data_IF_911321870919
#
_entry.id   IF_911321870919
#
_cell.length_a   1.000
_cell.length_b   1.000
_cell.length_c   1.000
_cell.angle_alpha   90.00
_cell.angle_beta   90.00
_cell.angle_gamma   90.00
#
_symmetry.space_group_name_H-M   'P 1'
#
loop_
_entity.id
_entity.type
_entity.pdbx_description
1 polymer ?
#
# COMPACT_ATOMS: atom_id res chain seq x y z
N UNK A 1 -24.14 -70.89 15.68
CA UNK A 1 -23.45 -71.61 14.75
C UNK A 1 -21.69 -71.35 15.18
N UNK A 2 -20.94 -72.41 15.64
CA UNK A 2 -19.13 -72.55 15.77
C UNK A 2 -18.67 -71.63 14.73
N UNK A 3 -17.74 -71.15 15.07
CA UNK A 3 -16.53 -71.23 15.92
C UNK A 3 -15.20 -71.15 14.95
N UNK A 4 -13.93 -70.95 15.56
CA UNK A 4 -12.31 -71.20 15.43
C UNK A 4 -11.69 -70.60 14.61
N UNK A 5 -10.61 -69.69 15.33
CA UNK A 5 -9.39 -70.14 15.67
C UNK A 5 -8.62 -70.95 14.26
N UNK A 6 -7.12 -70.53 14.03
CA UNK A 6 -5.96 -69.86 15.08
C UNK A 6 -5.00 -69.67 13.83
N UNK A 7 -4.14 -68.71 14.29
CA UNK A 7 -2.05 -68.71 14.31
C UNK A 7 -1.73 -69.61 12.88
N UNK A 8 -0.96 -68.59 12.41
CA UNK A 8 0.61 -69.27 12.56
C UNK A 8 1.62 -67.81 11.73
N UNK A 9 2.91 -67.58 12.24
CA UNK A 9 3.98 -67.29 12.34
C UNK A 9 4.25 -67.82 11.04
N UNK A 10 5.33 -67.43 9.98
CA UNK A 10 6.91 -67.66 9.93
C UNK A 10 7.74 -66.84 8.50
N UNK A 11 8.31 -66.29 9.64
CA UNK A 11 10.22 -65.73 8.22
C UNK A 11 10.81 -66.80 8.32
N UNK A 12 11.08 -66.92 6.54
CA UNK A 12 12.99 -66.94 6.74
C UNK A 12 13.29 -66.56 5.25
N UNK A 13 14.32 -66.39 5.39
CA UNK A 13 15.62 -65.97 4.38
C UNK A 13 15.94 -66.72 3.16
N UNK A 14 16.49 -65.93 1.82
CA UNK A 14 17.77 -66.73 1.52
C UNK A 14 18.24 -65.34 0.39
N UNK A 15 19.39 -64.73 1.40
CA UNK A 15 20.87 -65.20 0.63
C UNK A 15 21.02 -64.36 -0.96
N UNK A 16 21.85 -63.42 -0.62
CA UNK A 16 23.07 -62.50 -1.81
C UNK A 16 23.78 -64.02 -2.49
N UNK A 17 25.04 -63.58 -3.30
CA UNK A 17 25.44 -62.18 -3.70
C UNK A 17 26.05 -62.23 -5.34
N UNK A 18 26.83 -61.41 -5.98
CA UNK A 18 27.67 -60.93 -6.57
C UNK A 18 27.86 -60.06 -7.45
N UNK A 19 29.11 -58.82 -6.49
CA UNK A 19 29.84 -57.94 -7.48
C UNK A 19 30.16 -57.85 -8.88
N UNK A 20 30.31 -55.94 -8.96
CA UNK A 20 31.41 -55.69 -8.48
C UNK A 20 32.08 -54.51 -8.99
N UNK A 21 33.07 -53.42 -8.03
CA UNK A 21 33.20 -52.38 -8.03
C UNK A 21 33.24 -51.59 -8.96
N UNK A 22 32.84 -49.90 -9.57
CA UNK A 22 33.86 -49.05 -9.48
C UNK A 22 33.44 -47.18 -8.20
N UNK A 23 34.32 -46.94 -8.02
CA UNK A 23 34.45 -45.79 -6.69
C UNK A 23 34.70 -44.76 -8.02
N UNK A 24 33.59 -43.76 -7.30
CA UNK A 24 34.40 -42.19 -7.24
C UNK A 24 33.74 -41.18 -8.76
N UNK A 25 33.29 -40.00 -8.24
CA UNK A 25 33.62 -39.06 -7.27
C UNK A 25 31.83 -38.25 -7.09
N UNK A 26 31.91 -37.83 -5.45
CA UNK A 26 30.96 -36.44 -5.20
C UNK A 26 30.25 -35.60 -6.34
N UNK A 27 29.25 -36.03 -6.23
CA UNK A 27 28.28 -34.55 -7.26
C UNK A 27 28.15 -33.50 -6.06
N UNK A 28 29.09 -32.37 -6.61
CA UNK A 28 28.90 -31.35 -6.09
C UNK A 28 27.50 -30.21 -5.43
N UNK A 29 27.84 -30.30 -4.13
CA UNK A 29 27.76 -29.18 -3.35
C UNK A 29 27.45 -28.07 -4.35
N UNK A 30 26.46 -28.06 -4.83
CA UNK A 30 26.23 -26.44 -5.95
C UNK A 30 26.31 -25.38 -4.97
N UNK A 31 27.47 -25.07 -4.32
CA UNK A 31 27.78 -23.85 -4.08
C UNK A 31 26.82 -22.84 -4.70
N UNK A 32 25.64 -21.60 -3.92
CA UNK A 32 25.20 -20.82 -4.50
C UNK A 32 25.89 -19.64 -4.58
N UNK A 33 26.55 -18.97 -5.17
CA UNK A 33 27.27 -18.18 -5.52
C UNK A 33 27.47 -17.02 -4.93
N UNK A 34 27.85 -16.84 -3.58
CA UNK A 34 27.83 -16.13 -2.56
C UNK A 34 27.95 -14.63 -3.23
N UNK A 35 27.00 -13.77 -3.73
CA UNK A 35 27.25 -12.85 -4.52
C UNK A 35 28.17 -11.89 -3.45
N UNK A 36 29.12 -11.38 -4.48
CA UNK A 36 30.27 -10.87 -4.04
C UNK A 36 29.82 -9.11 -3.52
N UNK A 37 29.28 -9.12 -2.45
CA UNK A 37 29.03 -7.09 -2.33
C UNK A 37 30.49 -6.42 -2.44
N UNK A 38 30.51 -5.49 -3.60
CA UNK A 38 31.23 -4.57 -3.71
C UNK A 38 31.23 -3.46 -2.73
N UNK A 39 33.20 -2.93 -2.18
CA UNK A 39 33.26 -1.85 -1.22
C UNK A 39 33.56 -0.30 -2.02
N UNK A 40 32.93 0.82 -1.51
CA UNK A 40 33.31 1.66 -2.29
C UNK A 40 34.98 2.25 -2.69
N UNK A 41 34.69 2.28 -4.13
CA UNK A 41 36.12 2.19 -3.85
C UNK A 41 36.69 3.65 -3.99
N UNK A 42 35.98 5.11 -3.56
CA UNK A 42 36.36 6.48 -3.04
C UNK A 42 36.94 6.00 -1.87
N UNK A 43 36.48 4.90 -0.99
CA UNK A 43 37.28 4.76 0.30
C UNK A 43 38.22 3.75 0.46
N UNK A 44 38.45 2.61 -0.39
CA UNK A 44 38.91 1.38 0.01
C UNK A 44 39.49 1.22 -1.64
N UNK A 45 40.98 0.65 -2.30
CA UNK A 45 41.46 -0.10 -2.69
C UNK A 45 41.77 -1.76 -2.42
N UNK A 46 41.15 -3.06 -3.36
CA UNK A 46 41.29 -3.56 -3.21
C UNK A 46 43.23 -4.19 -3.34
N UNK A 47 43.54 -4.66 -2.99
CA UNK A 47 45.23 -4.85 -2.34
C UNK A 47 44.89 -7.10 -2.58
N UNK A 48 44.22 -7.80 -2.82
CA UNK A 48 44.27 -8.95 -3.15
C UNK A 48 42.69 -10.01 -2.41
N UNK A 49 43.15 -10.91 -2.62
CA UNK A 49 41.95 -12.24 -1.98
C UNK A 49 42.51 -12.84 -0.87
N UNK A 50 41.98 -13.28 -0.11
CA UNK A 50 42.27 -14.34 0.91
C UNK A 50 42.39 -15.36 0.65
N UNK A 51 43.76 -16.25 0.81
CA UNK A 51 43.22 -17.68 0.07
C UNK A 51 42.58 -18.34 1.14
N UNK A 52 41.90 -19.03 0.72
CA UNK A 52 41.14 -20.36 1.39
C UNK A 52 40.16 -19.71 1.68
N UNK A 53 39.68 -18.37 2.32
CA UNK A 53 38.20 -17.55 2.14
C UNK A 53 37.37 -16.99 1.35
N UNK A 54 36.02 -16.66 1.33
CA UNK A 54 35.53 -15.63 0.97
C UNK A 54 35.62 -14.60 1.36
N UNK A 55 36.79 -13.73 1.84
CA UNK A 55 37.13 -12.60 1.67
C UNK A 55 38.30 -11.78 0.70
N UNK A 56 37.83 -10.89 0.66
CA UNK A 56 39.65 -9.89 0.12
C UNK A 56 40.29 -8.99 0.73
N UNK A 57 40.99 -8.69 0.66
CA UNK A 57 42.11 -7.79 1.07
C UNK A 57 42.14 -6.15 0.67
N UNK A 58 41.58 -5.39 1.76
CA UNK A 58 41.30 -3.81 1.27
C UNK A 58 42.45 -3.10 2.01
N UNK A 59 42.92 -1.52 1.29
CA UNK A 59 43.47 -0.71 1.88
C UNK A 59 42.85 0.59 1.88
N UNK A 60 42.41 1.42 3.17
CA UNK A 60 41.60 2.40 3.28
C UNK A 60 42.31 3.66 2.82
N UNK A 61 41.44 4.46 1.94
CA UNK A 61 42.00 5.77 0.94
C UNK A 61 42.04 7.31 1.62
N UNK A 62 41.59 6.90 3.10
CA UNK A 62 41.12 8.18 4.01
C UNK A 62 42.88 8.92 4.36
N UNK A 63 42.96 10.09 4.14
CA UNK A 63 44.13 10.54 4.59
C UNK A 63 44.89 10.36 5.91
N UNK A 64 44.21 10.10 7.10
CA UNK A 64 44.74 10.37 8.07
C UNK A 64 44.14 8.53 8.49
N UNK A 65 44.65 8.01 7.80
CA UNK A 65 44.55 6.23 7.85
C UNK A 65 45.68 5.92 8.42
N UNK A 66 46.02 5.31 9.36
CA UNK A 66 47.94 4.70 9.30
C UNK A 66 47.57 3.43 9.57
N UNK A 67 48.20 2.65 8.41
CA UNK A 67 47.89 1.01 8.19
C UNK A 67 48.66 0.40 9.73
N UNK A 68 48.07 -0.73 9.84
CA UNK A 68 48.51 -1.98 11.01
C UNK A 68 49.61 -2.31 10.08
N UNK A 69 50.88 -2.94 10.87
CA UNK A 69 52.00 -3.27 10.42
C UNK A 69 51.94 -4.66 10.90
N UNK A 70 52.71 -5.73 10.24
CA UNK A 70 52.49 -6.93 10.50
C UNK A 70 54.07 -6.94 11.37
N UNK A 71 54.14 -8.57 12.21
CA UNK A 71 55.63 -8.24 12.60
C UNK A 71 56.60 -8.04 11.96
N UNK A 72 56.76 -8.73 10.46
CA UNK A 72 58.00 -8.55 9.32
C UNK A 72 57.84 -6.96 8.75
N UNK A 73 57.11 -6.17 9.26
CA UNK A 73 56.98 -4.33 8.80
C UNK A 73 56.47 -4.60 7.83
N UNK A 74 55.52 -5.04 7.14
CA UNK A 74 54.82 -5.09 6.16
C UNK A 74 53.12 -4.90 6.73
N UNK A 75 52.75 -3.86 5.55
CA UNK A 75 51.18 -3.53 5.83
C UNK A 75 50.37 -4.55 6.16
N UNK A 76 49.75 -4.72 7.01
CA UNK A 76 48.12 -5.50 7.66
C UNK A 76 47.25 -4.70 6.61
N UNK A 77 46.70 -5.34 5.30
CA UNK A 77 45.34 -4.93 5.05
C UNK A 77 44.10 -5.25 5.53
N UNK A 78 42.87 -4.36 5.46
CA UNK A 78 41.59 -5.02 6.60
C UNK A 78 40.78 -6.16 5.26
N UNK A 79 40.47 -7.09 6.10
CA UNK A 79 39.82 -8.18 5.51
C UNK A 79 38.27 -7.80 5.69
N UNK A 80 37.86 -7.80 4.67
CA UNK A 80 35.91 -7.98 3.98
C UNK A 80 35.92 -8.86 3.84
N UNK A 81 34.48 -9.35 3.88
CA UNK A 81 33.64 -10.61 3.70
C UNK A 81 32.77 -10.18 2.52
N UNK A 82 33.34 -11.24 1.48
CA UNK A 82 32.18 -11.10 -0.01
C UNK A 82 30.70 -11.02 0.41
N UNK A 83 30.13 -11.68 1.46
CA UNK A 83 28.95 -11.43 1.81
C UNK A 83 28.56 -10.33 2.97
N UNK A 84 29.37 -9.21 3.45
CA UNK A 84 29.05 -8.18 4.10
C UNK A 84 30.18 -7.35 4.23
N UNK A 85 29.87 -5.69 3.93
CA UNK A 85 30.86 -4.50 4.29
C UNK A 85 30.69 -4.11 5.59
N UNK A 86 30.13 -4.90 6.58
CA UNK A 86 30.19 -4.35 8.03
C UNK A 86 31.90 -4.05 8.32
N UNK A 87 32.83 -4.94 7.85
CA UNK A 87 33.91 -4.18 8.79
C UNK A 87 34.94 -3.22 7.84
N UNK A 88 34.35 -2.95 6.54
CA UNK A 88 34.98 -1.71 5.77
C UNK A 88 33.89 -0.32 6.18
N UNK A 89 32.61 -0.56 6.51
CA UNK A 89 31.94 1.00 6.93
C UNK A 89 32.34 1.07 8.18
N UNK A 90 32.48 0.54 9.33
CA UNK A 90 33.04 0.07 10.81
C UNK A 90 34.63 0.92 10.27
N UNK A 91 35.73 0.61 9.46
CA UNK A 91 36.65 0.93 9.73
C UNK A 91 36.74 2.43 8.95
N UNK A 92 35.69 2.57 7.99
CA UNK A 92 35.86 4.02 7.55
C UNK A 92 35.03 5.16 8.61
N UNK A 93 34.15 4.71 9.28
CA UNK A 93 33.35 5.32 10.29
C UNK A 93 34.11 5.74 11.33
N UNK A 94 34.97 5.14 11.59
CA UNK A 94 36.05 5.50 13.04
C UNK A 94 36.91 6.33 12.54
N UNK A 95 37.06 6.95 11.39
CA UNK A 95 37.54 8.44 11.20
C UNK A 95 36.96 9.34 11.68
N UNK A 96 35.44 9.52 11.48
CA UNK A 96 34.86 10.06 12.29
C UNK A 96 33.87 10.26 13.06
N UNK A 97 34.69 9.82 14.73
CA UNK A 97 34.19 9.09 16.13
C UNK A 97 33.27 10.67 16.25
N UNK A 98 33.22 11.58 16.15
CA UNK A 98 32.48 12.92 16.67
C UNK A 98 31.09 13.07 15.58
N UNK A 99 30.97 12.48 14.73
CA UNK A 99 30.26 12.51 13.46
C UNK A 99 29.88 13.72 13.28
N UNK A 100 30.73 14.89 13.17
CA UNK A 100 30.40 16.12 12.62
C UNK A 100 30.68 15.91 11.23
N UNK A 101 31.88 15.01 10.91
CA UNK A 101 32.36 15.18 9.50
C UNK A 101 31.32 14.19 8.40
N UNK A 102 30.44 14.03 8.54
CA UNK A 102 28.86 13.47 7.73
C UNK A 102 29.54 11.86 7.15
N UNK A 103 30.57 11.71 7.61
CA UNK A 103 30.96 10.00 6.91
C UNK A 103 30.03 8.96 7.03
N UNK A 104 28.86 9.23 8.20
CA UNK A 104 27.71 8.02 7.77
C UNK A 104 26.77 8.30 6.53
N UNK A 105 26.48 9.58 6.13
CA UNK A 105 26.05 9.88 4.99
C UNK A 105 26.65 10.08 3.60
N UNK A 106 28.12 9.53 3.49
CA UNK A 106 28.94 9.89 2.68
C UNK A 106 29.38 8.17 2.09
N UNK A 107 29.09 7.25 3.04
CA UNK A 107 29.10 5.61 3.56
C UNK A 107 27.76 5.54 2.42
N UNK A 108 26.68 5.90 3.24
CA UNK A 108 25.10 5.41 2.70
C UNK A 108 25.08 6.16 1.09
N UNK A 109 25.78 6.98 0.97
CA UNK A 109 26.01 7.56 -0.55
C UNK A 109 26.38 6.54 -1.57
N UNK A 110 27.81 6.15 -1.13
CA UNK A 110 28.90 5.84 -2.07
C UNK A 110 28.58 4.27 -2.22
N UNK A 111 27.56 3.75 -0.92
CA UNK A 111 26.85 2.46 -1.31
C UNK A 111 25.93 2.40 -2.31
N UNK A 112 24.81 3.36 -2.27
CA UNK A 112 23.89 3.05 -3.41
C UNK A 112 24.26 3.59 -4.35
N UNK A 113 25.28 4.17 -4.84
CA UNK A 113 26.38 4.27 -5.93
C UNK A 113 26.58 2.99 -6.54
N UNK A 114 27.58 2.14 -5.65
CA UNK A 114 27.64 0.80 -6.05
C UNK A 114 26.62 0.01 -6.60
N UNK A 115 25.26 -0.05 -5.28
CA UNK A 115 24.25 -1.29 -6.10
C UNK A 115 23.34 -0.50 -7.15
N UNK A 116 23.34 0.93 -7.63
CA UNK A 116 23.08 1.37 -8.80
C UNK A 116 24.24 0.90 -9.97
N UNK A 117 25.71 1.05 -9.97
CA UNK A 117 26.28 0.96 -10.84
C UNK A 117 26.54 -0.92 -11.53
N UNK A 118 26.07 -1.75 -10.57
CA UNK A 118 26.05 -2.91 -10.53
C UNK A 118 24.80 -3.18 -11.82
N UNK A 119 23.90 -2.29 -12.08
CA UNK A 119 23.54 -2.52 -13.54
C UNK A 119 23.20 -1.91 -14.69
N UNK A 120 24.51 -0.91 -15.04
CA UNK A 120 25.02 -0.25 -15.74
C UNK A 120 26.68 -0.31 -16.31
N UNK A 121 26.74 -1.20 -17.12
CA UNK A 121 27.62 -1.03 -17.77
C UNK A 121 27.47 -0.57 -19.34
N UNK A 122 27.48 0.59 -19.46
CA UNK A 122 27.73 1.44 -20.74
C UNK A 122 27.34 2.91 -20.27
N UNK A 123 28.93 3.71 -20.40
CA UNK A 123 29.37 5.10 -20.93
C UNK A 123 28.18 5.98 -20.46
N UNK A 124 28.75 7.22 -19.96
CA UNK A 124 28.32 8.42 -19.14
C UNK A 124 27.86 9.77 -19.80
N UNK A 125 26.46 10.23 -18.93
CA UNK A 125 26.25 11.24 -18.73
C UNK A 125 24.19 10.49 -17.35
N UNK A 126 24.67 10.92 -15.78
CA UNK A 126 24.14 10.74 -15.27
C UNK A 126 24.15 11.43 -13.71
N UNK A 127 23.46 12.91 -13.93
CA UNK A 127 22.15 12.90 -12.85
C UNK A 127 21.50 11.90 -13.40
N UNK A 128 20.71 11.42 -12.18
CA UNK A 128 20.08 10.42 -11.99
C UNK A 128 18.23 10.75 -12.98
N UNK A 129 18.44 11.26 -13.99
CA UNK A 129 17.89 11.45 -14.95
C UNK A 129 17.35 9.88 -15.09
N UNK A 130 16.17 9.54 -15.09
CA UNK A 130 15.33 8.92 -15.71
C UNK A 130 15.60 9.21 -17.30
N UNK A 131 16.28 8.71 -17.96
CA UNK A 131 16.53 9.12 -19.31
C UNK A 131 15.53 8.32 -20.08
N UNK A 132 14.42 9.01 -21.21
CA UNK A 132 13.71 8.60 -21.96
C UNK A 132 14.50 7.36 -22.60
N UNK A 133 14.78 6.30 -23.24
CA UNK A 133 15.47 6.03 -24.03
C UNK A 133 14.58 4.73 -24.63
N UNK A 134 13.96 3.88 -24.08
CA UNK A 134 13.32 3.06 -24.99
C UNK A 134 11.50 3.67 -25.00
N UNK A 135 10.74 3.02 -25.86
CA UNK A 135 9.90 3.20 -26.43
C UNK A 135 8.37 3.56 -25.03
N UNK A 136 8.91 2.15 -24.03
CA UNK A 136 8.21 2.10 -23.02
C UNK A 136 8.35 2.69 -22.17
N UNK A 137 9.50 3.02 -21.87
CA UNK A 137 10.33 4.87 -21.43
C UNK A 137 8.98 5.35 -21.33
N UNK A 138 9.08 5.89 -22.73
CA UNK A 138 8.12 7.23 -22.95
C UNK A 138 6.50 6.69 -22.64
N UNK A 139 6.05 5.81 -23.23
CA UNK A 139 4.22 5.43 -22.86
C UNK A 139 4.47 5.35 -21.19
N UNK A 140 5.61 4.55 -20.37
CA UNK A 140 5.13 4.78 -19.15
C UNK A 140 5.24 6.28 -18.55
N UNK A 141 5.88 7.31 -19.42
CA UNK A 141 5.82 8.67 -18.28
C UNK A 141 5.11 9.19 -18.81
N UNK A 142 4.33 9.32 -20.19
CA UNK A 142 3.25 9.85 -20.91
C UNK A 142 1.75 9.34 -20.06
N UNK A 143 2.09 7.85 -19.45
CA UNK A 143 0.86 7.32 -18.79
C UNK A 143 0.90 8.25 -17.53
N UNK A 144 1.94 8.19 -16.68
CA UNK A 144 2.12 8.50 -15.33
C UNK A 144 2.01 9.88 -15.22
N UNK A 145 2.24 10.93 -16.38
CA UNK A 145 1.85 12.18 -16.43
C UNK A 145 0.21 12.68 -16.63
N UNK A 146 -0.32 11.60 -17.33
CA UNK A 146 -1.62 12.29 -17.58
C UNK A 146 -2.63 11.59 -16.00
N UNK A 147 -1.78 10.24 -15.16
CA UNK A 147 -2.66 10.07 -13.87
C UNK A 147 -2.10 11.00 -12.98
N UNK A 148 -1.08 11.41 -12.70
CA UNK A 148 -0.23 12.74 -11.76
C UNK A 148 -1.25 13.66 -11.28
N UNK A 149 -1.77 14.08 -12.80
CA UNK A 149 -1.89 15.26 -13.32
C UNK A 149 -3.70 15.28 -13.27
N UNK A 150 -4.37 14.63 -13.48
CA UNK A 150 -5.36 13.64 -13.58
C UNK A 150 -5.84 14.30 -15.18
N UNK A 151 -5.24 14.13 -16.42
CA UNK A 151 -5.56 14.90 -17.44
C UNK A 151 -5.75 13.97 -18.31
N UNK A 152 -7.25 14.81 -19.30
CA UNK A 152 -8.03 14.33 -20.23
C UNK A 152 -6.73 13.31 -21.13
N UNK A 153 -6.91 12.12 -21.20
CA UNK A 153 -6.13 11.58 -22.58
C UNK A 153 -5.87 11.81 -23.65
N UNK A 154 -7.28 12.72 -24.12
CA UNK A 154 -6.77 13.64 -25.91
C UNK A 154 -5.28 14.56 -25.77
N UNK A 155 -4.97 15.20 -24.22
CA UNK A 155 -3.80 15.50 -24.25
C UNK A 155 -2.59 15.06 -24.90
N UNK A 156 -2.61 14.22 -25.19
CA UNK A 156 -1.38 13.32 -26.09
C UNK A 156 -1.34 13.96 -27.57
N UNK A 157 -2.62 14.17 -27.72
CA UNK A 157 -2.87 14.44 -29.04
C UNK A 157 -3.20 15.94 -29.46
N UNK A 158 -2.80 16.83 -28.88
CA UNK A 158 -2.94 18.30 -28.61
C UNK A 158 -1.49 18.47 -29.36
N UNK A 159 -1.37 19.48 -30.04
CA UNK A 159 -0.16 20.06 -31.13
C UNK A 159 0.91 20.19 -29.99
N UNK A 160 0.68 21.04 -29.31
CA UNK A 160 1.85 21.82 -28.09
C UNK A 160 2.31 20.39 -27.54
N UNK A 161 1.33 19.68 -26.95
CA UNK A 161 2.20 18.48 -26.38
C UNK A 161 3.11 17.65 -27.30
N UNK A 162 2.32 17.42 -28.19
CA UNK A 162 2.98 16.59 -29.95
C UNK A 162 4.19 17.11 -30.25
N UNK A 163 4.37 18.37 -30.17
CA UNK A 163 6.07 19.18 -30.02
C UNK A 163 7.07 19.20 -29.19
N UNK A 164 6.41 18.99 -28.15
CA UNK A 164 7.58 19.08 -27.18
C UNK A 164 7.57 17.87 -26.86
N UNK A 165 7.44 16.68 -27.04
CA UNK A 165 7.54 15.23 -26.55
C UNK A 165 8.10 14.93 -27.90
N UNK A 166 7.94 15.36 -29.25
CA UNK A 166 8.76 15.47 -30.73
C UNK A 166 10.30 15.91 -30.83
N UNK A 167 10.47 17.31 -29.77
CA UNK A 167 11.84 17.71 -29.49
C UNK A 167 12.43 17.22 -28.74
N UNK A 168 11.68 16.75 -27.51
CA UNK A 168 12.75 15.76 -26.62
C UNK A 168 13.20 14.60 -26.88
N UNK A 169 12.60 13.68 -27.64
CA UNK A 169 12.48 12.64 -27.75
C UNK A 169 12.37 12.09 -29.64
N UNK A 170 13.04 12.95 -30.29
CA UNK A 170 12.70 12.77 -31.86
C UNK A 170 13.15 11.20 -32.18
N UNK A 171 13.40 9.94 -31.54
CA UNK A 171 13.68 9.10 -32.01
C UNK A 171 12.41 7.88 -31.55
N UNK A 172 11.28 8.38 -30.74
CA UNK A 172 10.50 7.55 -30.69
C UNK A 172 8.79 8.57 -31.03
N UNK A 173 8.25 7.15 -30.67
CA UNK A 173 6.33 7.70 -31.60
C UNK A 173 5.72 7.85 -29.99
N UNK A 174 5.33 9.05 -30.01
CA UNK A 174 4.05 9.18 -29.47
C UNK A 174 2.58 8.72 -29.73
N UNK A 175 2.00 7.70 -29.00
CA UNK A 175 1.04 7.04 -29.43
C UNK A 175 0.05 8.20 -29.17
N UNK A 176 -1.31 7.80 -29.89
CA UNK A 176 -2.34 8.27 -29.84
C UNK A 176 -2.96 7.76 -28.38
N UNK A 177 -4.62 8.46 -28.82
CA UNK A 177 -5.79 8.51 -27.48
C UNK A 177 -5.70 7.07 -27.02
N UNK A 178 -6.29 5.90 -28.30
CA UNK A 178 -6.95 4.82 -27.95
C UNK A 178 -5.50 4.17 -27.29
N UNK A 179 -4.32 4.06 -28.14
CA UNK A 179 -3.45 3.39 -26.95
C UNK A 179 -3.22 3.58 -25.48
N UNK A 180 -3.26 4.64 -25.06
CA UNK A 180 -3.32 5.28 -23.66
C UNK A 180 -4.14 5.10 -22.91
N UNK A 181 -5.63 4.77 -23.79
CA UNK A 181 -6.73 4.72 -22.90
C UNK A 181 -6.31 2.45 -22.47
N UNK A 182 -5.99 2.10 -23.45
CA UNK A 182 -6.21 1.03 -23.51
C UNK A 182 -4.47 0.67 -22.65
N UNK A 183 -4.15 1.01 -22.82
CA UNK A 183 -2.82 0.75 -21.07
C UNK A 183 -2.81 1.30 -19.92
N UNK A 184 -4.07 2.02 -19.78
CA UNK A 184 -4.49 2.47 -18.39
C UNK A 184 -5.69 1.62 -18.35
N UNK A 185 -6.26 1.05 -18.90
CA UNK A 185 -7.14 0.08 -18.51
C UNK A 185 -6.67 -1.09 -18.08
N UNK A 186 -5.29 -1.69 -18.60
CA UNK A 186 -4.28 -2.74 -18.52
C UNK A 186 -4.14 -2.38 -17.40
N UNK A 187 -3.32 -1.29 -16.71
CA UNK A 187 -2.58 -0.57 -15.68
C UNK A 187 -4.13 -1.09 -14.53
N UNK A 188 -5.01 -0.62 -14.52
CA UNK A 188 -6.38 0.12 -14.16
C UNK A 188 -6.73 -2.12 -13.36
N UNK A 189 -6.36 -2.73 -14.18
CA UNK A 189 -6.99 -4.32 -14.26
C UNK A 189 -5.78 -4.66 -13.42
N UNK A 190 -4.61 -5.01 -13.27
CA UNK A 190 -2.87 -5.48 -12.51
C UNK A 190 -3.35 -4.26 -11.43
N UNK A 191 -3.70 -3.26 -11.28
CA UNK A 191 -3.76 -2.35 -9.76
C UNK A 191 -4.95 -3.05 -9.32
N UNK A 192 -6.22 -2.85 -9.26
CA UNK A 192 -7.20 -3.81 -9.25
C UNK A 192 -7.04 -5.26 -8.56
N UNK A 193 -6.43 -6.04 -9.29
CA UNK A 193 -6.38 -7.56 -8.94
C UNK A 193 -4.70 -7.18 -7.53
N UNK A 194 -3.73 -6.38 -7.69
CA UNK A 194 -3.01 -6.24 -6.55
C UNK A 194 -3.56 -5.61 -5.21
N UNK A 195 -4.69 -5.04 -5.58
CA UNK A 195 -5.55 -4.47 -4.35
C UNK A 195 -6.14 -5.78 -3.60
N UNK A 196 -7.16 -6.37 -4.72
CA UNK A 196 -7.67 -7.62 -4.57
C UNK A 196 -6.61 -8.39 -3.81
N UNK A 197 -5.43 -8.50 -4.04
CA UNK A 197 -4.85 -9.82 -2.95
C UNK A 197 -3.94 -9.16 -1.50
N UNK A 198 -4.22 -7.65 -1.79
CA UNK A 198 -3.68 -7.24 -0.41
C UNK A 198 -4.82 -7.28 0.56
N UNK A 199 -6.33 -6.83 0.06
CA UNK A 199 -7.44 -7.05 0.64
C UNK A 199 -7.70 -8.52 1.48
N UNK A 200 -7.17 -9.71 0.85
CA UNK A 200 -7.09 -10.92 0.81
C UNK A 200 -6.48 -11.31 1.98
N UNK A 201 -5.05 -10.30 2.17
CA UNK A 201 -4.33 -10.86 3.63
C UNK A 201 -4.53 -10.15 4.75
N UNK A 202 -5.97 -9.25 4.65
CA UNK A 202 -6.34 -8.56 5.61
C UNK A 202 -7.47 -9.25 6.64
N UNK A 203 -7.15 -8.79 7.98
CA UNK A 203 -8.18 -9.66 8.80
C UNK A 203 -9.86 -8.68 8.52
N UNK A 204 -9.79 -7.52 8.74
CA UNK A 204 -10.60 -6.70 8.59
C UNK A 204 -10.42 -5.39 8.23
N UNK A 205 -11.67 -4.86 7.77
CA UNK A 205 -11.47 -3.49 6.95
C UNK A 205 -12.75 -2.63 7.70
N UNK A 206 -12.48 -1.66 6.85
CA UNK A 206 -13.94 -0.47 7.02
C UNK A 206 -13.82 0.51 5.34
N UNK A 207 -15.12 0.56 5.53
CA UNK A 207 -15.65 1.16 4.20
C UNK A 207 -15.69 2.79 4.56
N UNK A 208 -15.53 4.00 4.04
CA UNK A 208 -15.65 5.42 3.41
C UNK A 208 -16.78 5.66 2.54
N UNK A 209 -17.62 5.99 2.48
CA UNK A 209 -18.54 6.22 1.38
C UNK A 209 -19.47 7.45 1.29
N UNK A 210 -19.30 7.83 0.17
CA UNK A 210 -19.67 9.35 -0.26
C UNK A 210 -20.34 9.44 -1.47
N UNK A 211 -21.56 10.63 -1.63
CA UNK A 211 -22.18 10.68 -2.72
C UNK A 211 -22.35 12.10 -2.88
N UNK A 212 -21.83 12.49 -4.02
CA UNK A 212 -22.07 13.88 -4.93
C UNK A 212 -22.75 13.98 -6.49
N UNK A 213 -23.04 14.97 -6.02
CA UNK A 213 -23.55 15.61 -8.01
C UNK A 213 -22.76 16.52 -8.11
N UNK A 214 -22.31 16.42 -9.44
CA UNK A 214 -21.04 17.21 -10.38
C UNK A 214 -22.10 17.41 -11.78
N UNK A 215 -22.71 18.51 -11.99
CA UNK A 215 -22.42 18.92 -13.46
C UNK A 215 -23.77 18.48 -13.77
N UNK A 216 -24.61 18.17 -12.61
CA UNK A 216 -25.93 17.28 -13.32
C UNK A 216 -25.75 16.19 -13.37
N UNK A 217 -24.83 15.37 -12.90
CA UNK A 217 -24.17 14.06 -12.43
C UNK A 217 -23.83 13.34 -11.28
N UNK A 218 -25.06 12.47 -11.05
CA UNK A 218 -24.94 11.85 -9.49
C UNK A 218 -23.54 10.80 -9.59
N UNK A 219 -22.70 10.68 -8.38
CA UNK A 219 -21.58 9.91 -8.37
C UNK A 219 -21.49 9.42 -6.62
N UNK A 220 -21.43 8.19 -6.85
CA UNK A 220 -20.68 7.25 -5.71
C UNK A 220 -19.38 6.99 -5.27
N UNK A 221 -18.74 7.72 -4.54
CA UNK A 221 -17.15 6.92 -4.04
C UNK A 221 -16.94 6.26 -2.73
N UNK A 222 -16.40 5.54 -3.40
CA UNK A 222 -16.22 4.10 -2.06
C UNK A 222 -14.50 3.86 -1.74
N UNK A 223 -14.64 4.23 -0.46
CA UNK A 223 -12.80 3.38 -0.07
C UNK A 223 -12.39 2.97 0.97
N UNK A 224 -11.85 1.91 1.11
CA UNK A 224 -11.71 1.03 1.93
C UNK A 224 -10.42 1.43 2.65
N UNK A 225 -10.52 0.96 4.32
CA UNK A 225 -9.33 1.10 5.26
C UNK A 225 -8.98 -0.27 5.58
N UNK A 226 -7.57 -0.42 6.15
CA UNK A 226 -7.54 -2.05 6.42
C UNK A 226 -6.16 -1.69 7.28
N UNK A 227 -5.90 -2.80 8.16
CA UNK A 227 -4.47 -2.75 8.53
C UNK A 227 -3.85 -3.84 7.43
N UNK A 228 -2.59 -3.26 7.21
CA UNK A 228 -1.51 -4.27 6.40
C UNK A 228 -1.45 -5.31 7.83
N UNK A 229 -1.14 -6.50 7.61
CA UNK A 229 -1.09 -7.71 8.43
C UNK A 229 0.42 -7.52 9.11
N UNK A 230 1.34 -7.59 8.12
CA UNK A 230 2.90 -7.42 8.55
C UNK A 230 3.28 -5.68 9.14
N UNK A 231 2.92 -5.14 8.77
CA UNK A 231 3.29 -3.72 9.15
C UNK A 231 2.50 -2.85 9.98
N UNK A 232 1.29 -3.68 10.30
CA UNK A 232 0.32 -2.67 11.55
C UNK A 232 0.11 -1.45 10.82
N UNK A 233 0.64 -1.16 9.51
CA UNK A 233 0.28 0.42 9.07
C UNK A 233 -1.04 0.52 8.53
N UNK A 234 -1.68 1.19 8.99
CA UNK A 234 -3.35 1.74 8.31
C UNK A 234 -3.27 2.13 6.54
N UNK A 235 -3.70 1.14 5.68
CA UNK A 235 -3.81 1.53 4.70
C UNK A 235 -5.12 1.85 3.88
N UNK A 236 -5.06 2.75 2.14
CA UNK A 236 -6.46 2.96 1.93
C UNK A 236 -6.57 3.12 0.45
N UNK A 237 -7.31 2.63 0.00
CA UNK A 237 -7.21 2.80 -1.37
C UNK A 237 -8.77 2.89 -1.80
N UNK A 238 -8.99 3.64 -3.32
CA UNK A 238 -10.35 3.58 -3.62
C UNK A 238 -11.16 2.51 -4.36
N UNK A 239 -12.04 2.06 -3.38
CA UNK A 239 -12.31 0.71 -4.36
C UNK A 239 -13.17 1.03 -5.83
N UNK A 240 -13.97 2.42 -5.66
CA UNK A 240 -14.95 2.96 -6.90
C UNK A 240 -15.07 3.87 -6.62
N UNK A 241 -15.35 5.09 -7.96
CA UNK A 241 -16.16 5.59 -8.59
C UNK A 241 -17.33 5.37 -9.74
N UNK A 242 -18.37 5.41 -9.23
CA UNK A 242 -19.86 4.68 -10.07
C UNK A 242 -20.60 5.85 -10.46
N UNK A 243 -20.95 5.95 -11.51
CA UNK A 243 -22.17 7.09 -11.91
C UNK A 243 -23.68 6.22 -11.09
N UNK A 244 -24.32 7.67 -10.37
CA UNK A 244 -25.56 6.91 -10.33
C UNK A 244 -26.28 7.80 -11.10
N UNK A 245 -26.97 6.62 -12.16
CA UNK A 245 -27.77 6.67 -13.20
C UNK A 245 -29.45 6.78 -12.99
N UNK A 246 -29.57 6.71 -11.99
CA UNK A 246 -31.57 6.31 -11.40
C UNK A 246 -31.26 7.43 -10.54
N UNK A 247 -32.89 7.63 -10.12
CA UNK A 247 -33.15 8.98 -9.03
C UNK A 247 -32.94 8.35 -7.25
N UNK A 248 -31.52 8.11 -7.42
CA UNK A 248 -31.10 8.46 -6.44
C UNK A 248 -31.96 7.68 -4.79
N UNK A 249 -32.34 6.29 -5.25
CA UNK A 249 -33.30 5.09 -5.02
C UNK A 249 -32.00 4.69 -4.11
N UNK A 250 -32.22 4.38 -2.54
CA UNK A 250 -31.44 3.79 -1.72
C UNK A 250 -31.65 2.27 -2.08
N UNK A 251 -32.38 1.50 -2.48
CA UNK A 251 -32.35 0.46 -3.31
C UNK A 251 -31.25 0.10 -4.13
N UNK A 252 -31.25 1.40 -4.98
CA UNK A 252 -30.09 1.39 -6.35
C UNK A 252 -28.65 1.60 -5.27
N UNK A 253 -28.53 2.26 -4.51
CA UNK A 253 -27.17 2.60 -3.63
C UNK A 253 -26.56 1.46 -2.73
N UNK A 254 -27.60 0.77 -2.19
CA UNK A 254 -27.43 -0.58 -1.74
C UNK A 254 -27.36 -1.64 -2.70
N UNK A 255 -27.37 -1.89 -3.75
CA UNK A 255 -26.55 -2.77 -5.03
C UNK A 255 -25.35 -2.33 -5.53
N UNK A 256 -25.29 -0.83 -5.87
CA UNK A 256 -23.62 -0.48 -6.06
C UNK A 256 -22.84 -0.79 -4.63
N UNK A 257 -22.99 -0.56 -3.64
CA UNK A 257 -21.91 -0.89 -2.64
C UNK A 257 -21.54 -2.20 -2.54
N UNK A 258 -22.77 -3.09 -2.88
CA UNK A 258 -22.86 -4.30 -2.50
C UNK A 258 -22.07 -5.05 -3.39
N UNK A 259 -22.25 -4.45 -5.09
CA UNK A 259 -21.52 -4.84 -6.25
C UNK A 259 -19.45 -4.14 -6.12
N UNK A 260 -20.13 -3.59 -5.06
CA UNK A 260 -18.32 -3.26 -4.99
C UNK A 260 -17.91 -3.66 -3.69
N UNK A 261 -18.39 -4.16 -3.15
CA UNK A 261 -17.92 -5.32 -2.13
C UNK A 261 -17.66 -6.43 -2.49
N UNK A 262 -18.19 -7.06 -3.44
CA UNK A 262 -18.16 -8.19 -4.26
C UNK A 262 -17.22 -8.34 -4.93
N UNK A 263 -17.20 -7.12 -5.96
CA UNK A 263 -16.36 -7.31 -6.96
C UNK A 263 -14.59 -7.04 -5.97
N UNK A 264 -14.25 -6.75 -5.09
CA UNK A 264 -12.94 -6.65 -4.26
C UNK A 264 -13.01 -7.64 -3.24
N UNK A 265 -14.06 -8.54 -3.24
CA UNK A 265 -13.98 -9.93 -2.48
C UNK A 265 -13.56 -9.57 -1.04
N UNK A 266 -14.24 -8.63 -0.28
CA UNK A 266 -14.21 -8.06 1.07
C UNK A 266 -15.14 -8.64 1.81
N UNK A 267 -16.70 -9.09 1.51
CA UNK A 267 -17.62 -8.93 2.16
C UNK A 267 -18.17 -9.10 3.68
N UNK A 268 -16.70 -10.48 3.52
CA UNK A 268 -16.47 -10.94 5.04
C UNK A 268 -15.89 -10.34 6.15
N UNK A 269 -14.99 -9.68 5.35
CA UNK A 269 -13.93 -8.61 6.67
C UNK A 269 -14.58 -6.72 6.53
N UNK A 270 -15.72 -6.80 6.06
CA UNK A 270 -16.09 -5.03 6.84
C UNK A 270 -17.03 -5.70 7.60
N UNK A 271 -16.29 -4.65 8.90
CA UNK A 271 -16.58 -4.21 10.02
C UNK A 271 -17.72 -2.81 10.70
N UNK A 272 -17.51 -2.31 9.52
CA UNK A 272 -18.19 -1.06 9.49
C UNK A 272 -18.39 -0.38 7.88
N UNK A 273 -18.98 0.45 7.49
CA UNK A 273 -19.13 1.30 6.77
C UNK A 273 -19.79 3.09 7.34
N UNK A 274 -18.80 4.07 6.47
CA UNK A 274 -19.10 5.73 7.49
C UNK A 274 -19.38 6.02 5.99
N UNK A 275 -20.37 6.80 6.19
CA UNK A 275 -21.47 7.86 5.50
C UNK A 275 -21.25 8.82 5.51
N UNK A 276 -21.66 9.86 4.81
CA UNK A 276 -22.16 11.11 5.06
C UNK A 276 -23.70 10.53 5.61
N UNK A 277 -24.34 11.91 6.52
CA UNK A 277 -25.60 11.29 7.31
C UNK A 277 -27.01 11.63 6.16
N UNK A 278 -26.56 11.23 4.39
CA UNK A 278 -27.74 11.76 3.63
C UNK A 278 -28.68 10.25 4.13
N UNK A 279 -30.24 10.72 3.97
CA UNK A 279 -31.40 9.80 4.30
C UNK A 279 -31.22 8.73 3.22
N UNK A 280 -30.88 8.86 2.05
CA UNK A 280 -30.94 7.43 1.18
C UNK A 280 -29.58 6.32 1.55
N UNK A 281 -28.71 7.06 2.14
CA UNK A 281 -27.79 6.62 3.04
C UNK A 281 -28.16 5.52 4.17
N UNK A 282 -28.87 6.23 5.12
CA UNK A 282 -29.63 6.22 6.24
C UNK A 282 -30.29 4.54 6.07
N UNK A 283 -31.28 4.98 4.89
CA UNK A 283 -32.33 3.78 4.61
C UNK A 283 -31.24 2.71 4.01
N UNK A 284 -30.63 2.97 3.02
CA UNK A 284 -30.06 2.04 2.53
C UNK A 284 -29.37 0.88 3.45
N UNK A 285 -28.30 1.33 5.02
CA UNK A 285 -28.04 0.52 5.68
C UNK A 285 -29.03 0.36 6.83
N UNK A 286 -29.86 0.91 7.26
CA UNK A 286 -31.09 0.41 8.04
C UNK A 286 -32.05 -1.16 7.41
N UNK A 287 -32.31 -1.14 6.01
CA UNK A 287 -32.66 -2.62 5.30
C UNK A 287 -31.93 -2.99 5.15
N UNK A 288 -30.64 -2.77 4.92
CA UNK A 288 -29.54 -3.88 4.50
C UNK A 288 -28.43 -4.17 4.97
N UNK A 289 -28.13 -3.56 5.92
CA UNK A 289 -27.13 -3.53 6.62
C UNK A 289 -27.02 -4.61 8.21
N UNK A 290 -25.62 -4.63 8.75
CA UNK A 290 -25.83 -5.78 10.17
C UNK A 290 -26.01 -4.45 11.23
N UNK A 291 -27.13 -5.07 11.98
CA UNK A 291 -27.54 -4.05 13.38
C UNK A 291 -26.01 -2.61 13.52
N UNK A 292 -26.98 -1.59 13.49
CA UNK A 292 -26.24 -0.90 13.91
C UNK A 292 -26.28 -0.57 15.70
N UNK A 293 -25.59 -0.14 16.37
CA UNK A 293 -25.02 0.07 17.57
C UNK A 293 -25.41 1.72 17.95
N UNK A 294 -25.83 2.31 17.14
CA UNK A 294 -26.11 3.59 17.30
C UNK A 294 -27.26 3.84 17.02
N UNK A 295 -28.00 4.63 18.04
CA UNK A 295 -29.70 5.10 17.80
C UNK A 295 -29.91 5.70 16.85
N UNK A 296 -31.35 5.10 16.24
CA UNK A 296 -32.27 5.88 15.17
C UNK A 296 -32.69 7.14 15.96
N UNK A 297 -32.92 8.44 15.29
CA UNK A 297 -33.05 9.59 16.44
C UNK A 297 -34.01 10.04 14.92
N UNK A 298 -34.41 9.57 13.84
CA UNK A 298 -34.91 10.04 12.59
C UNK A 298 -36.05 9.10 11.97
N UNK A 299 -36.64 8.96 12.79
CA UNK A 299 -37.85 9.10 12.87
C UNK A 299 -38.68 9.71 13.03
N UNK A 300 -38.77 11.07 12.43
CA UNK A 300 -39.73 12.39 12.76
C UNK A 300 -39.93 12.95 11.36
N UNK A 301 -40.00 12.26 10.03
CA UNK A 301 -40.98 13.24 9.03
C UNK A 301 -42.35 13.64 9.56
N UNK A 302 -42.87 14.08 11.06
CA UNK A 302 -43.69 14.63 11.26
C UNK A 302 -43.62 16.03 10.79
N UNK A 303 -44.34 16.37 9.74
CA UNK A 303 -45.15 17.76 9.92
C UNK A 303 -45.58 18.16 11.19
N UNK A 304 -44.94 18.80 11.81
CA UNK A 304 -45.35 20.46 12.91
C UNK A 304 -46.40 19.76 14.27
N UNK A 305 -45.56 18.96 15.02
CA UNK A 305 -46.62 19.72 15.90
C UNK A 305 -46.03 19.96 17.39
N UNK A 306 -45.98 20.85 17.96
CA UNK A 306 -44.61 21.49 19.05
C UNK A 306 -45.17 20.68 20.59
N UNK A 307 -44.31 20.17 21.07
CA UNK A 307 -43.66 19.78 22.17
C UNK A 307 -42.73 19.85 22.75
N UNK A 308 -42.37 21.07 23.92
CA UNK A 308 -41.67 21.21 24.53
C UNK A 308 -39.81 20.74 24.79
N UNK A 309 -38.91 21.39 24.42
CA UNK A 309 -37.63 21.70 24.55
C UNK A 309 -37.19 20.36 25.79
N UNK A 310 -36.72 18.99 25.54
CA UNK A 310 -36.49 18.48 26.53
C UNK A 310 -34.73 18.38 25.89
N UNK A 311 -33.93 19.53 26.37
CA UNK A 311 -32.75 19.39 26.23
C UNK A 311 -31.94 18.73 27.26
N UNK A 312 -31.50 17.39 26.63
CA UNK A 312 -30.71 16.45 26.45
C UNK A 312 -29.47 16.54 26.74
N UNK A 313 -29.09 16.13 27.76
CA UNK A 313 -26.75 16.63 28.29
C UNK A 313 -26.69 15.36 27.60
N UNK A 314 -25.53 15.14 26.82
CA UNK A 314 -24.82 13.84 25.92
C UNK A 314 -23.37 14.01 26.55
N UNK A 315 -23.19 13.44 27.55
CA UNK A 315 -21.90 13.27 27.82
C UNK A 315 -20.99 12.22 26.72
N UNK A 316 -20.11 12.93 25.89
CA UNK A 316 -19.64 12.97 24.87
C UNK A 316 -18.62 11.21 24.64
N UNK A 317 -18.23 10.68 26.19
CA UNK A 317 -17.96 9.69 26.96
C UNK A 317 -18.98 8.43 26.22
N UNK A 318 -20.32 8.50 26.78
CA UNK A 318 -21.56 8.06 27.13
C UNK A 318 -21.78 7.37 25.26
N UNK A 319 -21.47 8.35 24.28
CA UNK A 319 -21.39 8.13 23.08
C UNK A 319 -20.62 7.62 22.81
N UNK A 320 -19.16 7.06 22.97
CA UNK A 320 -18.31 6.56 22.89
C UNK A 320 -18.23 5.09 23.83
N UNK A 321 -18.67 5.26 24.91
CA UNK A 321 -18.90 3.52 25.44
C UNK A 321 -20.24 3.00 25.63
N UNK A 322 -21.35 3.68 24.57
CA UNK A 322 -22.32 3.32 24.53
C UNK A 322 -22.33 2.04 23.58
N UNK A 323 -20.84 2.06 22.87
CA UNK A 323 -20.81 1.43 21.86
C UNK A 323 -20.41 -0.17 22.55
N UNK A 324 -20.90 -0.77 23.51
CA UNK A 324 -20.18 -1.48 24.53
C UNK A 324 -21.44 -2.37 24.78
N UNK A 325 -22.54 -1.89 25.58
CA UNK A 325 -23.62 -2.34 26.24
C UNK A 325 -24.86 -2.40 25.14
N UNK A 326 -25.16 -2.21 24.38
CA UNK A 326 -27.00 -2.09 24.24
C UNK A 326 -26.99 -2.99 22.92
N UNK A 327 -27.71 -4.59 23.71
CA UNK A 327 -28.42 -5.15 22.28
C UNK A 327 -29.53 -4.75 21.67
N UNK A 328 -29.97 -4.28 20.34
CA UNK A 328 -30.94 -4.17 19.80
C UNK A 328 -31.31 -4.66 18.15
N UNK A 329 -32.15 -5.20 17.99
CA UNK A 329 -32.38 -6.13 17.02
C UNK A 329 -32.32 -5.82 15.58
N UNK A 330 -31.60 -5.84 14.51
CA UNK A 330 -31.49 -6.01 13.09
C UNK A 330 -32.83 -6.95 13.07
N UNK A 331 -33.81 -6.43 11.97
CA UNK A 331 -34.94 -6.66 11.84
C UNK A 331 -34.52 -7.44 10.22
N UNK A 332 -33.18 -7.88 9.97
CA UNK A 332 -32.64 -8.20 8.63
C UNK A 332 -32.10 -9.48 8.84
N UNK A 333 -32.35 -10.79 8.41
CA UNK A 333 -32.49 -12.57 8.28
C UNK A 333 -30.59 -12.71 8.07
N UNK A 334 -30.57 -11.83 7.24
CA UNK A 334 -29.25 -12.07 6.15
C UNK A 334 -28.83 -10.77 5.73
N UNK A 335 -28.19 -10.03 6.97
CA UNK A 335 -27.76 -8.19 5.79
C UNK A 335 -26.92 -8.64 5.68
N UNK A 336 -26.37 -7.58 4.44
CA UNK A 336 -25.53 -7.59 2.95
C UNK A 336 -24.49 -6.22 3.18
N UNK A 337 -24.92 -5.39 4.18
CA UNK A 337 -23.82 -4.37 4.35
C UNK A 337 -23.48 -4.14 5.36
N UNK A 338 -22.19 -4.20 6.18
CA UNK A 338 -21.59 -3.85 7.10
C UNK A 338 -22.27 -2.91 8.25
N UNK A 339 -22.05 -2.70 9.00
CA UNK A 339 -22.56 -1.96 10.45
C UNK A 339 -21.98 0.06 9.90
N UNK A 340 -23.54 0.40 9.82
CA UNK A 340 -23.44 1.45 9.80
C UNK A 340 -22.67 2.46 10.68
N UNK A 341 -21.78 3.16 10.18
CA UNK A 341 -21.20 4.46 11.09
C UNK A 341 -21.76 5.97 11.14
N UNK A 342 -21.90 7.25 11.32
CA UNK A 342 -22.63 7.96 11.07
C UNK A 342 -21.29 8.27 11.17
N UNK A 343 -21.40 9.95 10.35
CA UNK A 343 -20.26 10.54 10.48
C UNK A 343 -20.08 11.69 11.79
N UNK A 344 -18.84 11.60 12.32
CA UNK A 344 -19.12 12.40 13.64
C UNK A 344 -19.11 13.60 12.94
N UNK A 345 -18.13 14.31 11.83
CA UNK A 345 -17.84 15.67 11.72
C UNK A 345 -19.33 16.26 10.95
N UNK A 346 -20.26 15.73 10.55
CA UNK A 346 -21.50 16.17 10.03
C UNK A 346 -22.28 16.01 11.62
N UNK A 347 -22.12 15.18 12.41
CA UNK A 347 -22.83 15.40 13.62
C UNK A 347 -22.70 16.36 13.90
N UNK A 348 -21.12 17.27 14.01
CA UNK A 348 -20.75 18.15 15.00
C UNK A 348 -21.16 19.22 14.24
N UNK A 349 -21.23 19.53 13.21
CA UNK A 349 -21.91 20.25 12.02
C UNK A 349 -23.77 20.93 12.29
N UNK A 350 -23.75 19.64 12.16
CA UNK A 350 -25.46 19.87 13.13
C UNK A 350 -25.75 20.62 14.18
N UNK A 351 -25.03 19.59 15.36
CA UNK A 351 -24.64 20.54 16.86
C UNK A 351 -24.62 22.57 16.52
N UNK A 352 -23.31 22.30 15.72
CA UNK A 352 -22.99 23.65 15.49
C UNK A 352 -24.12 24.69 14.72
N UNK A 353 -24.89 23.91 13.86
CA UNK A 353 -25.92 24.84 12.93
C UNK A 353 -26.78 25.20 14.02
N UNK A 354 -27.65 24.04 15.07
CA UNK A 354 -28.00 24.13 15.68
C UNK A 354 -27.86 25.44 17.04
N UNK A 355 -26.99 25.20 17.35
CA UNK A 355 -26.56 26.45 18.33
C UNK A 355 -26.70 27.70 17.52
N UNK A 356 -25.96 27.72 15.91
CA UNK A 356 -26.09 28.79 15.83
C UNK A 356 -27.44 29.59 14.98
N UNK A 357 -28.21 28.79 14.79
CA UNK A 357 -29.94 28.91 14.45
C UNK A 357 -30.16 29.46 16.49
N UNK A 358 -30.11 29.50 17.30
CA UNK A 358 -30.49 30.05 18.39
C UNK A 358 -29.88 31.24 18.54
N UNK A 359 -28.61 32.02 18.08
CA UNK A 359 -28.13 32.88 18.20
C UNK A 359 -28.93 33.82 18.15
N UNK A 360 -29.91 35.04 19.14
CA UNK A 360 -30.83 35.94 18.48
C UNK A 360 -30.07 37.11 18.21
N UNK A 361 -28.82 37.56 17.98
CA UNK A 361 -27.78 38.66 17.45
C UNK A 361 -27.97 39.11 15.97
N UNK A 362 -28.58 40.23 15.99
CA UNK A 362 -29.38 40.96 14.57
C UNK A 362 -27.47 40.90 13.65
N UNK A 363 -26.12 41.50 14.05
CA UNK A 363 -25.51 41.65 13.22
C UNK A 363 -25.15 40.32 12.66
N UNK A 364 -24.94 39.20 13.49
CA UNK A 364 -24.49 37.65 13.28
C UNK A 364 -25.75 36.78 12.50
N UNK A 365 -26.92 37.28 12.68
CA UNK A 365 -27.98 36.99 11.70
C UNK A 365 -27.81 37.64 10.08
N UNK A 366 -27.71 38.62 10.21
CA UNK A 366 -27.14 39.24 9.05
C UNK A 366 -25.78 38.90 8.24
N UNK A 367 -25.18 38.40 8.86
CA UNK A 367 -23.18 37.89 8.45
C UNK A 367 -23.90 36.45 7.76
N UNK A 368 -24.75 35.57 8.56
CA UNK A 368 -25.20 34.12 7.95
C UNK A 368 -26.01 34.76 6.70
N UNK A 369 -27.09 34.94 6.87
CA UNK A 369 -28.01 35.22 5.34
C UNK A 369 -27.12 35.74 4.21
N UNK A 370 -25.74 36.38 4.37
CA UNK A 370 -25.28 37.07 3.69
C UNK A 370 -24.14 36.07 2.71
N UNK A 371 -23.90 34.60 3.37
CA UNK A 371 -22.95 33.53 2.81
C UNK A 371 -23.25 32.25 2.56
N UNK A 372 -24.88 32.62 2.16
CA UNK A 372 -25.49 31.16 1.71
C UNK A 372 -26.02 32.14 0.19
#
# INVERSE_FOLDING_TARGET
MSGASDNDDFDDENANPNTSHVSQPNASSTEIPVKKLAVPAEFFTCVGEVPGKNASLYRCLHPGCVPKKKRDGSEKPLVVYHSSRCNAKRHFLNHDPTKDLGHMKLWEDAVKHLDNSTSLNNTPISVNRRVIILQEDLDNWVLNFLIVDVLPIYTVEKPGFKQLVHTLVPNLVLHGRTFFTNKLETMYNERRLQLIDALRKSTDAATTIDAWTSRGKAYLGETIHWFDGESLKRRSACLGIRRIKERHTYDGLTTMIEDLHKEYEVVDKLRGATTDNGSNFFKAFRESGDASDVPSYEDDDSEQSDEEDNMLYFEIGNILDARIRQEYVSNNVNPTLPMHRKCTCYLLSLIAKADISKIPDPIFQKLRNSTT
#
